data_IF_934576154623
#
_entry.id   IF_934576154623
#
_cell.length_a   1.000
_cell.length_b   1.000
_cell.length_c   1.000
_cell.angle_alpha   90.00
_cell.angle_beta   90.00
_cell.angle_gamma   90.00
#
_symmetry.space_group_name_H-M   'P 1'
#
loop_
_entity.id
_entity.type
_entity.pdbx_description
1 polymer ?
#
# COMPACT_ATOMS: atom_id res chain seq x y z
N UNK A 1 20.01 15.91 -31.05
CA UNK A 1 20.27 14.86 -30.31
C UNK A 1 18.77 13.91 -30.15
N UNK A 2 19.08 13.19 -31.47
CA UNK A 2 17.73 12.34 -31.89
C UNK A 2 16.94 11.67 -30.43
N UNK A 3 15.56 11.71 -30.38
CA UNK A 3 15.15 10.89 -29.03
C UNK A 3 14.44 9.82 -29.37
N UNK A 4 15.47 8.51 -29.70
CA UNK A 4 14.71 7.61 -30.42
C UNK A 4 14.56 6.50 -29.08
N UNK A 5 13.33 6.19 -29.48
CA UNK A 5 12.14 5.29 -27.88
C UNK A 5 12.85 3.96 -28.30
N UNK A 6 13.16 3.11 -27.39
CA UNK A 6 13.51 1.59 -27.51
C UNK A 6 12.64 0.75 -27.93
N UNK A 7 13.06 -0.38 -28.60
CA UNK A 7 12.45 -1.03 -29.29
C UNK A 7 11.76 -1.73 -28.97
N UNK A 8 10.51 -2.62 -29.55
CA UNK A 8 9.06 -2.97 -28.63
C UNK A 8 10.21 -4.11 -28.14
N UNK A 9 11.07 -4.90 -28.46
CA UNK A 9 11.70 -6.35 -27.86
C UNK A 9 12.37 -5.42 -26.24
N UNK A 10 12.74 -4.67 -26.41
CA UNK A 10 12.94 -4.10 -24.99
C UNK A 10 12.49 -3.86 -23.82
N UNK A 11 11.01 -4.13 -24.07
CA UNK A 11 9.92 -3.87 -22.97
C UNK A 11 9.82 -5.18 -21.87
N UNK A 12 10.25 -6.46 -22.71
CA UNK A 12 9.90 -7.76 -22.40
C UNK A 12 11.43 -7.79 -21.45
N UNK A 13 12.42 -6.80 -21.54
CA UNK A 13 13.34 -6.91 -20.51
C UNK A 13 12.98 -6.76 -18.80
N UNK A 14 13.18 -7.01 -17.88
CA UNK A 14 12.78 -7.62 -16.69
C UNK A 14 13.00 -5.80 -16.12
N UNK A 15 14.06 -5.06 -16.52
CA UNK A 15 14.82 -3.72 -15.91
C UNK A 15 13.47 -2.57 -17.02
N UNK A 16 12.61 -2.76 -17.71
CA UNK A 16 11.82 -2.43 -18.19
C UNK A 16 9.85 -2.42 -18.04
N UNK A 17 9.56 -4.04 -18.41
CA UNK A 17 8.57 -4.42 -17.76
C UNK A 17 7.83 -4.47 -16.83
N UNK A 18 8.90 -4.28 -16.06
CA UNK A 18 8.43 -4.43 -14.49
C UNK A 18 7.59 -3.30 -13.73
N UNK A 19 8.70 -2.16 -14.71
CA UNK A 19 7.94 -0.80 -13.99
C UNK A 19 6.99 -0.20 -14.55
N UNK A 20 6.36 -0.97 -15.82
CA UNK A 20 5.03 -0.86 -16.63
C UNK A 20 4.26 -1.76 -15.67
N UNK A 21 4.44 -2.61 -15.08
CA UNK A 21 3.09 -3.18 -14.45
C UNK A 21 3.33 -2.94 -13.24
N UNK A 22 4.57 -2.40 -12.63
CA UNK A 22 3.80 -1.57 -11.54
C UNK A 22 3.51 -0.48 -11.23
N UNK A 23 3.38 0.61 -12.56
CA UNK A 23 2.33 1.47 -12.64
C UNK A 23 1.00 1.01 -13.11
N UNK A 24 0.51 0.29 -13.59
CA UNK A 24 -0.75 -0.37 -13.66
C UNK A 24 -1.22 -0.80 -12.39
N UNK A 25 -0.06 -1.56 -11.50
CA UNK A 25 -1.08 -1.95 -10.20
C UNK A 25 -0.81 -0.50 -9.41
N UNK A 26 -0.18 0.10 -9.53
CA UNK A 26 -0.32 1.18 -8.25
C UNK A 26 -1.55 2.26 -8.79
N UNK A 27 -2.15 2.14 -9.81
CA UNK A 27 -3.43 2.90 -10.54
C UNK A 27 -4.84 1.98 -10.09
N UNK A 28 -4.43 0.47 -10.65
CA UNK A 28 -5.39 -0.70 -9.91
C UNK A 28 -5.41 -0.80 -8.30
N UNK A 29 -4.77 -0.69 -7.70
CA UNK A 29 -4.82 -0.79 -6.21
C UNK A 29 -5.61 1.09 -5.63
N UNK A 30 -6.39 1.45 -6.26
CA UNK A 30 -6.91 3.09 -5.72
C UNK A 30 -8.51 2.45 -6.22
N UNK A 31 -8.87 1.05 -6.85
CA UNK A 31 -9.79 0.77 -6.91
C UNK A 31 -10.64 -0.38 -5.61
N UNK A 32 -9.24 -0.85 -5.14
CA UNK A 32 -9.28 -1.77 -3.77
C UNK A 32 -9.10 -0.97 -2.52
N UNK A 33 -9.63 -1.52 -1.40
CA UNK A 33 -9.27 -1.02 -0.19
C UNK A 33 -8.03 -0.79 0.32
N UNK A 34 -7.11 0.44 0.49
CA UNK A 34 -5.78 -0.19 1.12
C UNK A 34 -5.78 -0.57 2.82
N UNK A 35 -7.08 -0.44 3.58
CA UNK A 35 -7.01 -0.72 5.22
C UNK A 35 -8.23 -1.58 5.39
N UNK A 36 -8.35 -2.51 6.34
CA UNK A 36 -9.15 -3.17 6.63
C UNK A 36 -9.55 -2.78 8.05
N UNK A 37 -10.43 -2.69 8.61
CA UNK A 37 -10.42 -2.74 10.23
C UNK A 37 -11.73 -3.38 10.38
N UNK A 38 -11.95 -4.79 11.25
CA UNK A 38 -12.79 -5.56 12.13
C UNK A 38 -13.41 -5.67 13.09
N UNK A 39 -14.21 -5.08 13.88
CA UNK A 39 -14.50 -4.39 14.67
C UNK A 39 -15.72 -5.16 15.43
N UNK A 40 -15.58 -5.62 17.08
CA UNK A 40 -16.42 -6.35 17.30
C UNK A 40 -16.66 -5.40 19.14
N UNK A 41 -18.07 -5.45 19.43
CA UNK A 41 -18.40 -4.79 20.12
C UNK A 41 -19.57 -4.78 21.19
N UNK A 42 -19.34 -4.76 22.67
CA UNK A 42 -20.36 -5.29 22.85
C UNK A 42 -21.89 -4.86 22.64
N UNK A 43 -21.99 -3.73 22.19
CA UNK A 43 -23.52 -3.10 21.28
C UNK A 43 -23.92 -4.03 20.24
N UNK A 44 -22.93 -4.48 19.63
CA UNK A 44 -23.55 -5.16 18.35
C UNK A 44 -22.69 -6.67 18.71
N UNK A 45 -23.52 -7.66 19.35
CA UNK A 45 -23.14 -8.51 19.88
C UNK A 45 -22.95 -10.10 19.01
N UNK A 46 -23.90 -9.85 18.05
CA UNK A 46 -24.22 -10.65 17.10
C UNK A 46 -23.26 -10.73 15.55
N UNK A 47 -22.93 -8.91 15.37
CA UNK A 47 -22.56 -8.68 14.45
C UNK A 47 -20.74 -8.10 14.54
N UNK A 48 -20.24 -8.57 13.72
CA UNK A 48 -18.63 -7.51 13.11
C UNK A 48 -19.19 -6.68 12.57
N UNK A 49 -18.63 -5.61 12.73
CA UNK A 49 -18.57 -4.46 12.03
C UNK A 49 -17.41 -4.51 11.20
N UNK A 50 -17.46 -4.39 10.05
CA UNK A 50 -16.58 -4.23 8.88
C UNK A 50 -16.23 -2.81 7.93
N UNK A 51 -14.87 -2.09 7.83
CA UNK A 51 -14.60 -0.84 7.60
C UNK A 51 -13.53 -1.09 6.65
N UNK A 52 -13.75 -0.79 5.22
CA UNK A 52 -12.82 -0.50 4.45
C UNK A 52 -12.55 0.68 4.20
N UNK A 53 -10.83 1.32 4.29
CA UNK A 53 -10.82 2.79 4.34
C UNK A 53 -10.09 2.63 2.40
N UNK A 54 -10.43 3.53 1.78
CA UNK A 54 -9.59 3.50 0.21
C UNK A 54 -8.41 4.42 0.44
N UNK A 55 -7.70 4.70 -0.77
CA UNK A 55 -6.42 5.84 -0.66
C UNK A 55 -7.27 7.19 -0.89
N UNK A 56 -8.28 7.09 -1.26
CA UNK A 56 -9.08 8.78 -1.07
C UNK A 56 -10.44 8.51 -0.34
N UNK A 57 -10.83 9.81 0.67
CA UNK A 57 -11.72 10.02 1.61
C UNK A 57 -13.11 9.72 1.18
N UNK A 58 -13.38 8.46 1.47
CA UNK A 58 -14.21 6.95 1.22
C UNK A 58 -13.76 5.99 1.92
N UNK A 59 -15.18 5.50 2.97
CA UNK A 59 -14.62 4.83 3.73
C UNK A 59 -16.55 3.14 3.99
N UNK A 60 -15.94 2.06 2.79
CA UNK A 60 -17.03 1.43 2.87
C UNK A 60 -17.56 -0.25 3.81
N UNK A 61 -18.49 -0.54 4.14
CA UNK A 61 -19.12 -1.25 5.04
C UNK A 61 -19.63 -0.54 6.06
N UNK A 62 -19.45 -1.11 7.16
CA UNK A 62 -20.56 -0.47 8.61
C UNK A 62 -19.76 0.71 8.80
N UNK A 63 -19.35 1.76 8.38
CA UNK A 63 -18.90 2.92 8.55
C UNK A 63 -19.84 4.06 9.16
N UNK A 64 -21.33 3.84 9.02
CA UNK A 64 -22.42 4.82 10.07
C UNK A 64 -22.78 4.17 11.58
N UNK A 65 -22.71 2.69 11.25
CA UNK A 65 -22.25 2.21 12.45
C UNK A 65 -21.36 2.81 13.63
N UNK A 66 -20.08 2.37 12.99
CA UNK A 66 -18.91 2.65 13.70
C UNK A 66 -19.06 4.14 14.19
N UNK A 67 -19.73 4.88 13.62
CA UNK A 67 -19.06 6.26 13.89
C UNK A 67 -20.42 6.39 14.49
N UNK A 68 -21.42 5.54 14.76
CA UNK A 68 -22.22 6.01 16.02
C UNK A 68 -21.90 5.02 17.38
N UNK A 69 -21.00 4.14 17.23
CA UNK A 69 -20.23 3.70 18.07
C UNK A 69 -18.91 4.84 18.34
N UNK A 70 -18.26 5.42 17.64
CA UNK A 70 -17.36 6.10 18.27
C UNK A 70 -17.33 7.23 18.83
N UNK A 71 -18.70 8.25 18.27
CA UNK A 71 -19.36 9.47 19.31
C UNK A 71 -19.47 9.30 20.63
N UNK A 72 -19.52 7.92 21.32
CA UNK A 72 -19.78 7.63 22.51
C UNK A 72 -18.11 7.87 23.17
N UNK A 73 -17.50 7.54 22.80
CA UNK A 73 -15.69 7.91 23.26
C UNK A 73 -15.22 9.09 22.38
N UNK A 74 -16.00 10.16 21.89
CA UNK A 74 -15.51 11.64 21.37
C UNK A 74 -14.89 11.21 20.43
N UNK A 75 -14.28 9.92 19.25
CA UNK A 75 -13.74 9.63 18.06
C UNK A 75 -14.56 9.81 17.03
N UNK A 76 -14.12 10.84 15.98
CA UNK A 76 -14.65 11.11 14.66
C UNK A 76 -13.60 10.80 13.53
N UNK A 77 -14.18 10.78 12.56
CA UNK A 77 -13.46 10.18 11.80
C UNK A 77 -12.26 11.68 11.12
N UNK A 78 -11.54 11.59 10.45
CA UNK A 78 -10.77 12.76 10.14
C UNK A 78 -11.41 13.33 9.59
N UNK A 79 -11.06 14.67 8.93
CA UNK A 79 -12.09 15.54 7.82
C UNK A 79 -10.82 15.53 6.92
N UNK A 80 -10.94 15.26 5.62
CA UNK A 80 -10.31 15.60 4.12
C UNK A 80 -9.77 16.56 3.75
N UNK A 81 -10.79 17.77 4.03
CA UNK A 81 -11.02 18.98 4.00
C UNK A 81 -11.51 19.14 2.49
N UNK A 82 -10.57 18.92 1.80
CA UNK A 82 -10.96 19.76 0.08
C UNK A 82 -11.54 18.72 -0.77
N UNK A 83 -11.66 17.23 -0.58
CA UNK A 83 -12.63 16.03 -0.79
C UNK A 83 -13.66 15.74 -0.19
N UNK A 84 -14.95 16.17 -0.09
CA UNK A 84 -16.10 15.25 0.85
C UNK A 84 -16.04 13.95 0.87
N UNK A 85 -15.71 13.83 2.46
CA UNK A 85 -16.15 11.87 2.19
C UNK A 85 -17.37 11.47 2.03
N UNK A 86 -17.93 10.16 2.30
CA UNK A 86 -19.18 9.47 2.26
C UNK A 86 -20.00 9.29 3.26
N UNK A 87 -19.01 10.06 4.75
CA UNK A 87 -20.08 10.88 5.57
C UNK A 87 -19.92 12.00 6.03
N UNK A 88 -20.55 12.38 6.93
CA UNK A 88 -20.25 14.17 7.49
C UNK A 88 -19.33 14.31 8.73
N UNK A 89 -17.93 15.03 8.54
CA UNK A 89 -17.18 15.29 9.21
C UNK A 89 -17.72 16.19 10.62
N UNK A 90 -17.52 15.55 11.43
CA UNK A 90 -17.74 16.05 13.11
C UNK A 90 -16.76 17.67 13.17
N UNK A 91 -17.80 18.24 13.79
CA UNK A 91 -16.61 19.75 14.05
C UNK A 91 -15.22 19.87 14.75
N UNK A 92 -15.55 18.42 15.47
CA UNK A 92 -14.14 18.16 16.43
C UNK A 92 -13.47 17.18 15.97
N UNK A 93 -13.57 16.93 14.37
CA UNK A 93 -12.50 16.00 13.87
C UNK A 93 -11.25 16.49 13.37
N UNK A 94 -10.47 15.84 13.64
CA UNK A 94 -8.84 16.34 13.34
C UNK A 94 -9.11 16.62 11.23
N UNK A 95 -8.26 17.64 11.14
CA UNK A 95 -8.18 17.77 10.04
C UNK A 95 -7.25 17.39 8.49
N UNK A 96 -7.22 16.77 8.03
CA UNK A 96 -6.87 15.91 7.09
C UNK A 96 -5.98 16.15 5.79
N UNK A 97 -6.10 18.00 5.37
CA UNK A 97 -6.13 17.78 3.97
C UNK A 97 -5.15 17.50 2.94
N UNK A 98 -4.31 16.82 3.56
CA UNK A 98 -2.82 16.09 2.82
C UNK A 98 -3.97 14.68 2.13
N UNK A 99 -4.37 13.72 2.92
CA UNK A 99 -5.30 12.73 2.30
C UNK A 99 -6.28 12.91 1.49
N UNK A 100 -6.61 13.75 1.06
CA UNK A 100 -7.25 14.38 -0.15
C UNK A 100 -6.26 13.98 -1.41
N UNK A 101 -5.04 14.33 -1.49
CA UNK A 101 -4.18 14.31 -2.12
C UNK A 101 -3.64 12.49 -2.44
N UNK A 102 -4.46 11.57 -1.50
CA UNK A 102 -3.26 10.05 -1.77
C UNK A 102 -3.69 9.56 -3.36
N UNK A 103 -4.16 9.88 -3.92
CA UNK A 103 -4.77 8.96 -5.30
C UNK A 103 -3.61 10.08 -6.42
N UNK A 104 -3.81 11.40 -5.53
CA UNK A 104 -2.65 12.33 -7.30
C UNK A 104 -1.13 11.32 -6.34
N UNK A 105 -0.81 11.31 -5.44
CA UNK A 105 0.62 10.16 -5.41
C UNK A 105 0.43 9.23 -6.00
N UNK A 106 -0.07 8.16 -5.95
CA UNK A 106 -0.17 6.99 -7.10
C UNK A 106 -0.47 7.07 -7.95
N UNK A 107 -1.16 7.81 -8.36
CA UNK A 107 -1.00 8.25 -10.15
C UNK A 107 0.12 9.00 -10.65
N UNK A 108 1.28 9.84 -9.61
CA UNK A 108 2.58 10.29 -10.12
C UNK A 108 3.64 9.54 -10.10
N UNK A 109 3.53 8.54 -8.84
CA UNK A 109 4.44 7.55 -8.79
C UNK A 109 4.52 6.62 -9.95
N UNK A 110 3.02 5.77 -10.50
CA UNK A 110 3.08 5.41 -11.90
C UNK A 110 2.80 6.16 -13.44
N UNK A 111 3.06 7.03 -13.03
CA UNK A 111 3.59 8.15 -14.45
C UNK A 111 4.70 7.94 -14.55
N UNK A 112 5.52 8.09 -13.01
CA UNK A 112 7.18 8.36 -13.50
C UNK A 112 7.45 6.87 -13.20
N UNK A 113 6.86 5.47 -13.07
CA UNK A 113 7.33 4.38 -13.17
C UNK A 113 7.06 4.43 -14.85
N UNK A 114 5.97 4.62 -15.44
CA UNK A 114 6.08 4.29 -16.79
C UNK A 114 7.27 5.01 -17.47
N UNK A 115 7.31 6.28 -17.42
CA UNK A 115 7.91 7.16 -17.72
C UNK A 115 9.86 6.32 -17.62
N UNK A 116 9.91 6.25 -16.79
CA UNK A 116 11.36 5.28 -16.40
C UNK A 116 11.58 4.03 -17.88
N UNK A 117 10.44 3.59 -17.97
CA UNK A 117 10.79 2.65 -18.56
C UNK A 117 10.95 2.87 -20.13
N UNK A 118 10.18 4.15 -20.43
CA UNK A 118 10.66 4.47 -21.88
C UNK A 118 11.54 5.55 -21.78
N UNK A 119 12.97 5.53 -21.11
CA UNK A 119 14.53 5.95 -21.03
C UNK A 119 15.13 5.81 -22.27
N UNK A 120 15.46 6.29 -22.97
CA UNK A 120 15.99 5.91 -24.14
C UNK A 120 17.46 5.56 -24.10
N UNK A 121 18.34 5.75 -23.00
CA UNK A 121 19.93 4.92 -23.25
C UNK A 121 19.77 4.17 -21.88
N UNK A 122 20.65 3.17 -21.66
CA UNK A 122 20.96 2.85 -20.53
C UNK A 122 21.48 3.79 -19.36
N UNK A 123 22.24 4.07 -19.53
CA UNK A 123 22.42 5.84 -18.81
C UNK A 123 21.94 5.72 -17.77
N UNK A 124 20.53 6.69 -18.72
CA UNK A 124 19.29 7.58 -18.39
C UNK A 124 18.31 6.57 -17.37
N UNK A 125 18.34 4.98 -18.21
CA UNK A 125 17.07 3.90 -17.36
C UNK A 125 18.13 3.57 -16.35
N UNK A 126 19.06 3.34 -15.76
CA UNK A 126 19.57 2.94 -14.37
C UNK A 126 19.22 4.32 -13.35
N UNK A 127 19.74 5.58 -14.14
CA UNK A 127 19.18 6.75 -12.68
C UNK A 127 17.71 6.76 -13.03
N UNK A 128 17.34 6.35 -13.84
CA UNK A 128 15.47 6.62 -14.15
C UNK A 128 14.83 5.85 -12.45
N UNK A 129 15.82 4.03 -12.74
CA UNK A 129 15.21 3.13 -11.74
C UNK A 129 15.60 3.73 -10.40
N UNK A 130 16.80 3.72 -10.08
CA UNK A 130 17.13 4.59 -8.74
C UNK A 130 16.21 5.92 -8.43
N UNK A 131 16.12 6.63 -9.13
CA UNK A 131 15.42 7.88 -8.98
C UNK A 131 13.61 7.37 -8.50
N UNK A 132 13.35 6.21 -9.35
CA UNK A 132 11.94 5.90 -9.30
C UNK A 132 12.10 4.80 -7.91
N UNK A 133 12.88 4.11 -7.40
CA UNK A 133 12.63 3.21 -6.49
C UNK A 133 13.24 4.09 -5.17
N UNK A 134 13.90 5.07 -5.04
CA UNK A 134 14.00 5.98 -3.81
C UNK A 134 12.64 7.25 -3.86
N UNK A 135 12.33 7.42 -4.88
CA UNK A 135 10.89 8.34 -5.06
C UNK A 135 10.02 7.69 -4.39
N UNK A 136 9.39 6.49 -4.85
CA UNK A 136 8.69 5.95 -4.32
C UNK A 136 8.32 5.63 -2.63
N UNK A 137 9.91 4.61 -2.31
CA UNK A 137 10.35 4.50 -1.15
C UNK A 137 9.99 5.77 -0.27
N UNK A 138 10.10 7.11 -0.74
CA UNK A 138 10.04 8.19 0.03
C UNK A 138 8.24 8.95 0.00
N UNK A 139 7.81 9.02 -1.15
CA UNK A 139 6.26 9.09 -0.98
C UNK A 139 5.81 7.98 -0.23
N UNK A 140 6.01 6.92 -0.24
CA UNK A 140 4.73 5.89 0.61
C UNK A 140 5.33 5.97 1.71
N UNK A 141 7.10 5.77 2.25
CA UNK A 141 6.86 6.44 3.66
C UNK A 141 7.21 7.53 4.21
N UNK A 142 6.58 8.57 3.70
CA UNK A 142 6.31 10.05 4.15
C UNK A 142 4.89 9.50 4.53
N UNK A 143 4.33 8.57 3.44
CA UNK A 143 2.42 8.56 3.54
C UNK A 143 2.32 8.06 4.66
N UNK A 144 2.74 6.27 5.30
CA UNK A 144 3.00 5.94 6.01
C UNK A 144 3.15 6.51 7.34
N UNK A 145 3.91 7.53 7.40
CA UNK A 145 4.46 8.57 8.68
C UNK A 145 3.41 9.31 8.72
N UNK A 146 2.37 9.82 8.10
CA UNK A 146 1.43 10.71 7.85
C UNK A 146 0.73 10.37 8.31
N UNK A 147 -0.24 9.42 8.06
CA UNK A 147 -1.24 8.33 8.15
C UNK A 147 -0.96 7.77 9.94
N UNK A 148 0.11 7.26 9.98
CA UNK A 148 0.37 7.30 11.85
C UNK A 148 0.62 8.55 12.77
N UNK A 149 1.06 9.69 12.20
CA UNK A 149 0.93 10.65 13.05
C UNK A 149 -0.57 11.23 13.13
N UNK A 150 -1.55 11.38 12.04
CA UNK A 150 -2.57 11.80 11.82
C UNK A 150 -3.78 10.47 13.08
N UNK A 151 -3.40 9.41 12.98
CA UNK A 151 -4.47 8.67 13.71
C UNK A 151 -3.61 8.51 15.36
N UNK A 152 -2.91 8.91 15.54
CA UNK A 152 -1.93 9.26 17.31
C UNK A 152 -3.13 10.62 17.26
N UNK A 153 -3.05 11.86 16.18
CA UNK A 153 -3.83 12.75 16.64
C UNK A 153 -5.30 12.47 17.23
N UNK A 154 -5.90 11.68 16.03
CA UNK A 154 -7.16 11.61 16.05
C UNK A 154 -7.43 10.69 17.36
N UNK A 155 -6.79 9.62 17.45
CA UNK A 155 -6.77 9.40 19.02
C UNK A 155 -6.88 9.51 20.12
N UNK A 156 -6.09 10.88 19.97
CA UNK A 156 -5.62 11.57 21.40
C UNK A 156 -6.39 13.07 21.41
N UNK A 157 -6.91 12.98 20.70
CA UNK A 157 -8.05 14.39 20.40
C UNK A 157 -9.49 14.18 20.49
N UNK A 158 -9.88 13.14 21.79
CA UNK A 158 -11.11 12.44 21.86
C UNK A 158 -11.96 14.00 22.63
N UNK A 159 -13.08 14.28 22.18
CA UNK A 159 -14.67 14.89 22.60
C UNK A 159 -14.19 15.26 24.00
N UNK A 160 -14.24 16.28 24.94
CA UNK A 160 -14.58 16.11 26.44
C UNK A 160 -16.05 16.40 26.48
N UNK A 161 -16.92 16.65 25.64
CA UNK A 161 -18.15 16.69 25.67
C UNK A 161 -18.70 14.94 24.95
N UNK A 162 -18.54 14.24 25.16
CA UNK A 162 -18.34 12.74 24.54
C UNK A 162 -19.22 12.11 26.04
N UNK A 163 -20.11 11.10 25.30
CA UNK A 163 -20.95 10.47 26.55
C UNK A 163 -20.26 9.81 27.55
N UNK A 164 -19.44 8.65 26.99
CA UNK A 164 -18.13 8.34 27.65
C UNK A 164 -16.79 9.00 27.99
N UNK A 165 -16.58 9.30 29.44
CA UNK A 165 -16.00 10.33 29.68
C UNK A 165 -14.38 9.82 30.38
N UNK A 166 -13.24 9.78 30.41
CA UNK A 166 -12.35 9.37 31.05
C UNK A 166 -11.62 8.48 29.81
N UNK A 167 -11.62 8.47 28.80
CA UNK A 167 -11.05 7.09 28.17
C UNK A 167 -10.05 7.73 28.20
N UNK A 168 -8.90 6.77 27.87
CA UNK A 168 -7.46 7.20 27.66
C UNK A 168 -7.37 7.29 26.06
N UNK A 169 -6.57 8.35 25.46
CA UNK A 169 -6.03 8.27 24.42
C UNK A 169 -5.81 7.20 23.81
N UNK A 170 -6.07 6.82 22.48
CA UNK A 170 -5.78 5.60 21.52
C UNK A 170 -4.61 5.65 20.52
N UNK A 171 -3.67 5.03 19.72
CA UNK A 171 -3.64 4.96 18.66
C UNK A 171 -3.94 3.75 17.85
N UNK A 172 -5.12 3.87 16.61
CA UNK A 172 -5.12 3.00 15.88
C UNK A 172 -3.96 2.15 15.27
N UNK A 173 -3.52 1.30 14.97
CA UNK A 173 -2.47 0.67 14.91
C UNK A 173 -2.60 0.15 12.85
N UNK A 174 -1.63 0.49 12.13
CA UNK A 174 -2.39 -0.04 10.68
C UNK A 174 -2.37 -1.41 10.58
N UNK A 175 -1.49 -2.41 11.35
CA UNK A 175 -1.58 -3.83 11.48
C UNK A 175 -1.64 -4.18 12.81
N UNK A 176 -2.35 -5.15 13.37
CA UNK A 176 -2.30 -5.80 14.38
C UNK A 176 -3.83 -5.58 15.01
N UNK A 177 -4.20 -5.57 16.29
CA UNK A 177 -5.85 -5.82 17.26
C UNK A 177 -5.29 -4.68 18.06
N UNK A 178 -6.20 -3.82 18.76
CA UNK A 178 -6.71 -3.20 19.52
C UNK A 178 -8.01 -2.68 20.02
N UNK A 179 -7.97 -2.23 21.42
CA UNK A 179 -9.03 -2.40 22.45
C UNK A 179 -9.04 -0.96 22.90
N UNK A 180 -10.24 -0.50 22.75
CA UNK A 180 -10.63 0.58 23.47
C UNK A 180 -11.78 0.33 24.04
N UNK A 181 -12.11 0.68 25.44
CA UNK A 181 -12.90 0.72 26.09
C UNK A 181 -14.14 -0.87 25.98
N UNK A 182 -14.96 -0.96 25.57
CA UNK A 182 -15.52 -2.23 25.42
C UNK A 182 -15.66 -2.73 23.58
N UNK A 183 -14.95 -2.09 22.83
CA UNK A 183 -14.74 -2.53 21.84
C UNK A 183 -13.02 -2.98 21.39
N UNK A 184 -13.27 -3.93 20.73
CA UNK A 184 -11.83 -4.14 19.85
C UNK A 184 -11.92 -4.50 18.51
N UNK A 185 -10.73 -4.16 18.27
CA UNK A 185 -10.58 -4.20 16.55
C UNK A 185 -9.26 -4.44 15.78
N UNK A 186 -9.72 -4.84 14.90
CA UNK A 186 -8.51 -5.89 14.02
C UNK A 186 -7.98 -5.27 13.11
N UNK A 187 -6.56 -4.66 12.67
CA UNK A 187 -6.49 -4.22 11.40
C UNK A 187 -5.92 -4.61 10.62
N UNK A 188 -6.16 -4.63 8.99
CA UNK A 188 -5.16 -5.26 8.61
C UNK A 188 -5.00 -4.58 7.34
N UNK A 189 -4.47 -4.74 6.35
CA UNK A 189 -3.81 -4.19 5.16
C UNK A 189 -5.18 -4.64 4.33
N UNK A 190 -5.65 -3.69 3.47
CA UNK A 190 -6.39 -4.55 2.42
C UNK A 190 -5.87 -4.58 0.87
N UNK A 191 -6.47 -5.40 -0.03
CA UNK A 191 -6.22 -5.67 -1.12
C UNK A 191 -5.31 -4.42 -1.87
N UNK A 192 -5.84 -3.39 -1.70
CA UNK A 192 -4.50 -2.07 -2.50
C UNK A 192 -3.82 -1.84 -2.01
N UNK A 193 -3.28 -2.11 -0.81
CA UNK A 193 -2.55 -2.38 0.04
C UNK A 193 -1.69 -2.99 -0.65
N UNK A 194 -1.89 -4.42 -0.26
CA UNK A 194 -0.78 -5.69 -1.09
C UNK A 194 -0.84 -5.50 -2.93
N UNK A 195 -1.27 -4.79 -3.42
CA UNK A 195 -1.09 -4.76 -4.42
C UNK A 195 0.04 -3.06 -4.93
N UNK A 196 0.08 -2.20 -3.77
CA UNK A 196 0.95 -1.10 -3.79
C UNK A 196 2.50 -2.08 -3.31
N UNK A 197 1.83 -2.65 -2.67
CA UNK A 197 3.40 -3.52 -2.16
C UNK A 197 4.26 -4.82 -3.16
N UNK A 198 3.52 -4.87 -3.94
CA UNK A 198 3.78 -5.81 -4.94
C UNK A 198 4.55 -5.46 -6.01
N UNK A 199 3.85 -4.05 -6.65
CA UNK A 199 4.51 -2.53 -6.90
C UNK A 199 5.74 -2.58 -7.28
N UNK A 200 5.70 -2.04 -5.71
CA UNK A 200 7.13 -1.82 -5.20
C UNK A 200 8.07 -2.85 -5.41
N UNK A 201 7.74 -4.39 -5.08
CA UNK A 201 8.73 -5.45 -4.68
C UNK A 201 9.29 -5.69 -6.43
N UNK A 202 8.33 -5.02 -7.35
CA UNK A 202 8.43 -5.41 -8.87
C UNK A 202 9.60 -4.05 -9.20
N UNK A 203 9.18 -2.96 -8.82
CA UNK A 203 10.78 -1.75 -8.39
C UNK A 203 11.79 -2.28 -8.06
N UNK A 204 11.61 -2.94 -6.79
CA UNK A 204 13.10 -3.44 -6.52
C UNK A 204 13.79 -4.50 -7.33
N UNK A 205 13.29 -5.33 -7.90
CA UNK A 205 13.42 -6.77 -8.65
C UNK A 205 14.00 -5.70 -10.47
N UNK A 206 13.52 -4.83 -10.96
CA UNK A 206 13.70 -4.17 -12.02
C UNK A 206 15.09 -3.43 -11.55
N UNK A 207 15.42 -2.60 -10.32
CA UNK A 207 16.14 -2.19 -9.88
C UNK A 207 17.88 -3.17 -9.36
N UNK A 208 17.12 -4.22 -9.65
CA UNK A 208 18.27 -5.17 -9.42
C UNK A 208 18.73 -5.83 -10.63
N UNK A 209 17.89 -6.01 -11.54
CA UNK A 209 18.08 -6.50 -13.22
C UNK A 209 18.57 -5.02 -13.58
N UNK A 210 18.95 -3.83 -13.34
CA UNK A 210 18.99 -2.83 -13.80
C UNK A 210 20.47 -2.71 -14.85
N UNK A 211 21.57 -3.79 -14.65
CA UNK A 211 22.53 -3.80 -15.68
C UNK A 211 22.26 -4.82 -16.83
N UNK A 212 20.97 -6.44 -16.74
CA UNK A 212 21.38 -6.89 -17.52
C UNK A 212 19.68 -6.90 -18.45
N UNK A 213 19.85 -7.10 -19.83
CA UNK A 213 18.70 -7.51 -20.32
C UNK A 213 17.62 -9.41 -20.42
N UNK A 214 18.16 -9.37 -18.88
CA UNK A 214 17.19 -10.86 -18.92
C UNK A 214 15.92 -10.58 -19.47
N UNK A 215 15.36 -11.32 -19.91
CA UNK A 215 13.45 -11.32 -19.78
C UNK A 215 13.33 -11.94 -18.86
N UNK A 216 11.90 -12.13 -18.60
CA UNK A 216 11.09 -13.13 -17.57
C UNK A 216 11.81 -14.84 -17.95
N UNK A 217 11.41 -15.31 -19.18
CA UNK A 217 11.38 -16.58 -20.17
C UNK A 217 13.10 -16.86 -19.71
N UNK A 218 14.44 -16.08 -19.62
CA UNK A 218 15.53 -16.02 -19.63
C UNK A 218 15.68 -16.57 -17.98
N UNK A 219 14.81 -15.87 -16.69
CA UNK A 219 14.96 -15.88 -15.22
C UNK A 219 14.38 -17.51 -15.31
N UNK A 220 13.39 -18.00 -16.11
CA UNK A 220 12.41 -19.01 -15.86
C UNK A 220 13.65 -20.42 -15.79
N UNK A 221 14.31 -20.25 -17.21
CA UNK A 221 15.13 -21.41 -18.03
C UNK A 221 16.36 -21.25 -16.58
N UNK A 222 16.69 -20.23 -16.56
CA UNK A 222 17.82 -20.34 -15.39
C UNK A 222 17.21 -20.93 -13.93
N UNK A 223 16.32 -20.82 -13.53
CA UNK A 223 15.76 -21.54 -12.62
C UNK A 223 15.13 -22.78 -12.83
N UNK A 224 14.64 -23.48 -13.54
CA UNK A 224 14.78 -24.44 -14.14
C UNK A 224 15.83 -25.65 -14.31
N UNK A 225 16.80 -25.08 -15.05
CA UNK A 225 18.09 -25.41 -14.89
C UNK A 225 18.86 -26.01 -13.61
N UNK A 226 18.58 -24.73 -12.82
CA UNK A 226 19.09 -25.27 -11.22
C UNK A 226 18.42 -25.96 -10.51
N UNK A 227 17.19 -25.83 -10.35
CA UNK A 227 16.19 -27.34 -9.90
C UNK A 227 16.66 -28.71 -10.08
N UNK A 228 16.69 -28.41 -11.76
CA UNK A 228 17.46 -29.40 -12.30
C UNK A 228 18.81 -30.56 -12.00
N UNK A 229 19.72 -29.72 -12.37
CA UNK A 229 20.74 -29.86 -11.46
C UNK A 229 20.98 -30.64 -9.91
N UNK A 230 19.92 -29.76 -8.98
CA UNK A 230 19.71 -30.22 -7.63
C UNK A 230 19.26 -31.48 -7.35
N UNK A 231 18.30 -31.54 -8.24
CA UNK A 231 17.81 -33.27 -8.52
C UNK A 231 18.85 -34.69 -8.92
N UNK A 232 19.67 -33.72 -9.39
CA UNK A 232 20.84 -34.99 -10.13
C UNK A 232 21.99 -34.69 -9.20
N UNK A 233 22.19 -33.70 -8.26
CA UNK A 233 23.31 -33.98 -7.23
C UNK A 233 22.45 -34.75 -5.74
N UNK A 234 21.24 -34.72 -6.05
CA UNK A 234 20.79 -35.28 -4.41
C UNK A 234 20.80 -36.87 -5.23
N UNK A 235 20.29 -37.59 -6.25
CA UNK A 235 20.08 -38.90 -6.53
C UNK A 235 21.51 -39.40 -6.47
N UNK A 236 22.64 -38.28 -7.46
CA UNK A 236 24.35 -39.01 -6.87
C UNK A 236 24.82 -39.18 -5.47
N UNK A 237 24.30 -38.68 -4.83
CA UNK A 237 24.73 -38.77 -3.49
C UNK A 237 24.08 -40.09 -2.36
N UNK A 238 22.57 -40.14 -3.10
CA UNK A 238 21.60 -41.70 -2.65
C UNK A 238 22.59 -42.70 -3.73
N UNK A 239 22.71 -42.86 -4.66
CA UNK A 239 22.96 -43.94 -5.66
C UNK A 239 24.98 -44.29 -4.70
N UNK A 240 25.65 -43.32 -4.46
CA UNK A 240 27.18 -43.24 -4.13
C UNK A 240 27.53 -43.46 -2.59
N UNK A 241 26.04 -43.66 -1.94
CA UNK A 241 26.23 -44.29 -0.19
C UNK A 241 26.11 -45.27 0.13
N UNK A 242 25.73 -46.24 -1.21
CA UNK A 242 25.92 -47.57 -0.88
C UNK A 242 27.05 -49.11 -0.90
#
# INVERSE_FOLDING_TARGET
MSYELPPKSAFLELRRGLPLVAAVLFVAALLFPMWSIEVHAVQYPSTTLNLHLYAYPRISGDYAEMANLNKYIGFYYPDPVYWQPNYEPHEYAVNVPEWSFGPLAFVVVSACSAFVALAPSTRKLKRGLFAQLAGTAAVFGVMLADIQYRLYQAGHHLDPGAPVMGVEGFTPPLWGTYKVANITSYSRFGVGAYMAMLAVGLLVVAFYYRDSTATAGDVARGIAARLGQRERTASVDEAGGR
#
